data_IF_748146996487
#
_entry.id   IF_748146996487
#
_cell.length_a   1.000
_cell.length_b   1.000
_cell.length_c   1.000
_cell.angle_alpha   90.00
_cell.angle_beta   90.00
_cell.angle_gamma   90.00
#
_symmetry.space_group_name_H-M   'P 1'
#
loop_
_entity.id
_entity.type
_entity.pdbx_description
1 polymer ?
#
# COMPACT_ATOMS: atom_id res chain seq x y z
N UNK A 1 2.56 62.62 -10.13
CA UNK A 1 2.40 61.26 -10.04
C UNK A 1 3.17 60.59 -8.96
N UNK A 2 2.94 60.28 -7.77
CA UNK A 2 4.21 60.33 -6.71
C UNK A 2 4.61 58.59 -7.21
N UNK A 3 6.66 58.59 -7.52
CA UNK A 3 7.09 57.35 -7.73
C UNK A 3 6.31 56.07 -6.78
N UNK A 4 6.18 56.12 -5.48
CA UNK A 4 5.15 54.87 -5.07
C UNK A 4 3.89 54.45 -5.55
N UNK A 5 2.96 55.00 -5.97
CA UNK A 5 1.92 55.01 -7.10
C UNK A 5 2.21 54.27 -8.24
N UNK A 6 3.27 54.74 -8.75
CA UNK A 6 3.72 54.13 -10.22
C UNK A 6 3.68 52.74 -9.79
N UNK A 7 4.85 52.51 -8.51
CA UNK A 7 5.37 50.97 -8.65
C UNK A 7 4.57 50.09 -7.96
N UNK A 8 3.37 51.03 -7.62
CA UNK A 8 2.10 49.90 -6.94
C UNK A 8 1.43 49.49 -7.88
N UNK A 9 1.03 50.38 -9.15
CA UNK A 9 -0.05 50.13 -10.25
C UNK A 9 0.76 48.70 -10.99
N UNK A 10 2.21 48.92 -11.27
CA UNK A 10 3.33 47.67 -11.73
C UNK A 10 3.38 46.57 -11.26
N UNK A 11 2.65 46.63 -9.88
CA UNK A 11 2.59 45.45 -8.74
C UNK A 11 1.35 44.49 -9.29
N UNK A 12 0.60 45.44 -9.12
CA UNK A 12 -0.87 44.87 -9.45
C UNK A 12 -1.09 44.82 -11.14
N UNK A 13 -0.33 44.69 -12.19
CA UNK A 13 -0.47 44.62 -13.15
C UNK A 13 0.49 43.70 -13.86
N UNK A 14 1.37 43.08 -13.12
CA UNK A 14 2.18 41.70 -12.83
C UNK A 14 1.63 40.78 -12.41
N UNK A 15 1.15 40.90 -11.10
CA UNK A 15 0.40 40.31 -10.10
C UNK A 15 -1.01 39.70 -11.39
N UNK A 16 -1.89 40.87 -11.59
CA UNK A 16 -3.02 40.51 -13.13
C UNK A 16 -2.48 39.22 -14.22
N UNK A 17 -1.51 40.02 -14.81
CA UNK A 17 -0.83 38.85 -15.78
C UNK A 17 -0.24 37.92 -15.32
N UNK A 18 0.48 37.44 -14.49
CA UNK A 18 0.71 36.07 -13.60
C UNK A 18 -0.76 35.25 -13.35
N UNK A 19 -1.65 35.96 -12.89
CA UNK A 19 -2.89 34.94 -12.60
C UNK A 19 -3.33 34.85 -13.80
N UNK A 20 -3.77 35.80 -15.21
CA UNK A 20 -3.87 35.40 -15.97
C UNK A 20 -3.30 34.52 -16.83
N UNK A 21 -1.84 34.66 -16.73
CA UNK A 21 -1.61 33.34 -17.50
C UNK A 21 -1.40 32.21 -16.92
N UNK A 22 -1.44 32.07 -15.69
CA UNK A 22 -1.62 31.00 -14.68
C UNK A 22 -3.30 30.37 -15.34
N UNK A 23 -3.85 30.68 -15.42
CA UNK A 23 -5.42 30.84 -15.41
C UNK A 23 -5.47 29.97 -16.99
N UNK A 24 -4.70 30.70 -17.62
CA UNK A 24 -4.87 30.49 -19.73
C UNK A 24 -3.80 29.72 -20.02
N UNK A 25 -3.26 28.85 -18.86
CA UNK A 25 -2.18 27.81 -19.03
C UNK A 25 -2.58 26.53 -18.27
N UNK A 26 -3.62 27.07 -17.51
CA UNK A 26 -4.09 25.32 -16.97
C UNK A 26 -3.29 25.01 -15.56
N UNK A 27 -2.51 26.00 -15.22
CA UNK A 27 -1.63 25.91 -14.04
C UNK A 27 -2.58 25.84 -12.46
N UNK A 28 -3.53 26.26 -12.52
CA UNK A 28 -4.55 26.08 -11.52
C UNK A 28 -5.79 25.33 -12.11
N UNK A 29 -5.86 24.27 -13.02
CA UNK A 29 -6.48 22.82 -12.70
C UNK A 29 -5.67 22.34 -12.14
N UNK A 30 -5.36 22.32 -10.71
CA UNK A 30 -5.02 21.22 -10.13
C UNK A 30 -6.76 20.85 -9.13
N UNK A 31 -7.20 20.06 -9.74
CA UNK A 31 -8.65 19.20 -9.36
C UNK A 31 -9.11 18.37 -10.78
N UNK A 32 -7.53 17.47 -11.08
CA UNK A 32 -8.24 16.28 -12.17
C UNK A 32 -9.42 15.75 -10.61
N UNK A 33 -10.94 16.66 -11.07
CA UNK A 33 -12.03 15.56 -10.16
C UNK A 33 -11.98 14.56 -11.67
N UNK A 34 -11.59 13.05 -11.19
CA UNK A 34 -11.90 11.85 -12.06
C UNK A 34 -13.28 12.28 -12.21
N UNK A 35 -13.86 12.59 -13.33
CA UNK A 35 -15.33 12.73 -13.48
C UNK A 35 -15.86 11.47 -13.34
N UNK A 36 -16.11 10.71 -12.39
CA UNK A 36 -17.02 9.14 -12.16
C UNK A 36 -17.84 9.51 -13.61
N UNK A 37 -17.67 9.05 -14.43
CA UNK A 37 -18.65 8.46 -15.52
C UNK A 37 -19.24 7.04 -14.77
N UNK A 38 -20.80 7.50 -14.86
CA UNK A 38 -21.14 5.82 -14.26
C UNK A 38 -20.58 4.46 -14.70
N UNK A 39 -19.54 4.39 -15.99
CA UNK A 39 -18.81 3.37 -16.21
C UNK A 39 -17.08 3.32 -15.89
N UNK A 40 -17.07 4.16 -14.82
CA UNK A 40 -15.31 3.67 -14.73
C UNK A 40 -15.83 3.73 -13.17
N UNK A 41 -14.44 2.47 -12.74
CA UNK A 41 -14.59 1.90 -11.24
C UNK A 41 -12.94 2.56 -11.33
N UNK A 42 -12.74 3.37 -10.31
CA UNK A 42 -11.22 3.67 -9.98
C UNK A 42 -10.91 2.74 -8.32
N UNK A 43 -10.19 1.71 -8.79
CA UNK A 43 -9.83 0.58 -7.55
C UNK A 43 -8.31 1.51 -7.03
N UNK A 44 -8.45 1.55 -5.41
CA UNK A 44 -6.88 2.04 -4.72
C UNK A 44 -6.87 0.45 -4.51
N UNK A 45 -4.98 0.51 -4.47
CA UNK A 45 -4.57 -0.41 -3.78
C UNK A 45 -2.85 -0.36 -3.67
N UNK A 46 -2.02 -0.78 -3.14
CA UNK A 46 -0.93 -0.87 -2.90
C UNK A 46 -0.26 -1.63 -3.92
N UNK A 47 0.33 -0.46 -4.63
CA UNK A 47 1.63 -1.08 -5.95
C UNK A 47 2.88 -2.00 -5.11
N UNK A 48 3.20 -1.66 -4.23
CA UNK A 48 4.68 -2.93 -3.89
C UNK A 48 3.68 -4.11 -2.90
N UNK A 49 2.57 -4.76 -3.11
CA UNK A 49 1.82 -5.45 -2.10
C UNK A 49 1.69 -7.11 -3.32
N UNK A 50 2.94 -7.46 -3.90
CA UNK A 50 3.14 -8.95 -5.20
C UNK A 50 2.35 -10.15 -3.88
N UNK A 51 1.55 -10.77 -4.69
CA UNK A 51 1.11 -11.17 -6.18
C UNK A 51 0.13 -10.08 -6.66
N UNK A 52 -0.64 -9.44 -5.68
CA UNK A 52 -2.35 -8.82 -5.45
C UNK A 52 -2.14 -7.56 -6.34
N UNK A 53 -1.64 -6.43 -5.46
CA UNK A 53 -0.63 -5.61 -6.53
C UNK A 53 0.48 -5.45 -6.89
N UNK A 54 1.04 -5.00 -7.87
CA UNK A 54 2.37 -4.43 -7.81
C UNK A 54 2.95 -3.70 -9.08
N UNK A 55 4.18 -3.00 -9.27
CA UNK A 55 4.00 -2.52 -10.35
C UNK A 55 5.50 -3.21 -11.28
N UNK A 56 5.23 -4.01 -12.33
CA UNK A 56 5.91 -5.24 -12.90
C UNK A 56 7.32 -4.61 -13.83
N UNK A 57 8.35 -4.99 -14.28
CA UNK A 57 9.48 -4.59 -14.91
C UNK A 57 9.09 -3.51 -16.15
N UNK A 58 7.85 -3.50 -16.72
CA UNK A 58 7.92 -2.70 -17.87
C UNK A 58 7.18 -1.70 -17.06
N UNK A 59 7.18 -1.20 -15.74
CA UNK A 59 5.75 -0.40 -15.01
C UNK A 59 4.86 -0.02 -15.07
N UNK A 60 4.15 -1.37 -15.42
CA UNK A 60 2.64 -1.45 -15.85
C UNK A 60 2.27 -1.87 -14.02
N UNK A 61 1.11 -1.91 -13.55
CA UNK A 61 0.38 -2.18 -12.69
C UNK A 61 -0.41 -3.47 -12.81
N UNK A 62 -0.01 -4.22 -12.50
CA UNK A 62 -0.49 -5.81 -12.66
C UNK A 62 -0.24 -6.33 -11.05
N UNK A 63 -1.29 -7.76 -11.71
CA UNK A 63 -1.30 -8.09 -10.12
C UNK A 63 -2.76 -9.08 -9.85
N UNK A 64 -3.39 -10.16 -8.99
CA UNK A 64 -3.87 -11.04 -9.12
C UNK A 64 -5.56 -10.02 -8.94
N UNK A 65 -5.16 -9.11 -7.89
CA UNK A 65 -6.66 -8.09 -7.85
C UNK A 65 -7.03 -7.70 -8.77
N UNK A 66 -5.85 -6.97 -9.74
CA UNK A 66 -6.39 -6.32 -10.69
C UNK A 66 -6.56 -6.84 -11.96
N UNK A 67 -6.48 -8.37 -12.26
CA UNK A 67 -6.63 -9.20 -13.03
C UNK A 67 -8.36 -8.80 -12.55
N UNK A 68 -8.33 -9.61 -11.47
CA UNK A 68 -9.83 -9.89 -11.04
C UNK A 68 -11.11 -8.26 -11.17
N UNK A 69 -10.32 -7.22 -10.71
CA UNK A 69 -10.90 -6.13 -10.89
C UNK A 69 -11.10 -5.65 -12.41
N UNK A 70 -10.36 -6.34 -13.39
CA UNK A 70 -10.74 -5.70 -14.96
C UNK A 70 -11.52 -6.51 -15.52
N UNK A 71 -11.51 -7.66 -15.00
CA UNK A 71 -12.65 -8.75 -14.98
C UNK A 71 -14.18 -8.46 -14.50
N UNK A 72 -14.01 -8.09 -13.60
CA UNK A 72 -15.09 -7.05 -13.29
C UNK A 72 -15.36 -6.13 -14.02
N UNK A 73 -15.04 -5.31 -14.45
CA UNK A 73 -15.16 -4.33 -15.39
C UNK A 73 -15.10 -4.35 -16.74
N UNK A 74 -14.94 -5.56 -17.66
CA UNK A 74 -15.19 -6.22 -18.75
C UNK A 74 -16.48 -6.77 -18.80
N UNK A 75 -17.07 -7.72 -17.84
CA UNK A 75 -18.58 -8.13 -17.65
C UNK A 75 -19.35 -6.95 -17.45
N UNK A 76 -19.12 -6.00 -16.65
CA UNK A 76 -20.07 -4.79 -16.62
C UNK A 76 -20.08 -3.84 -18.01
N UNK A 77 -19.00 -3.90 -18.54
CA UNK A 77 -18.61 -2.67 -19.61
C UNK A 77 -18.46 -1.35 -19.00
N UNK A 78 -17.40 -1.42 -18.26
CA UNK A 78 -16.86 -0.35 -16.99
C UNK A 78 -15.09 0.22 -17.81
N UNK A 79 -15.16 1.31 -17.10
CA UNK A 79 -13.11 1.69 -17.30
C UNK A 79 -12.64 1.45 -16.36
N UNK A 80 -11.34 0.36 -16.20
CA UNK A 80 -11.10 -0.06 -15.04
C UNK A 80 -10.19 1.13 -14.93
N UNK A 81 -9.91 2.10 -13.60
CA UNK A 81 -8.83 3.39 -12.85
C UNK A 81 -8.03 2.21 -12.13
N UNK A 82 -6.85 1.82 -12.19
CA UNK A 82 -5.41 1.13 -11.51
C UNK A 82 -4.81 2.60 -10.81
N UNK A 83 -5.49 2.74 -9.34
CA UNK A 83 -5.07 3.87 -8.57
C UNK A 83 -4.43 3.50 -7.45
N UNK A 84 -2.60 3.91 -7.65
CA UNK A 84 -1.74 3.13 -7.04
C UNK A 84 -2.30 3.70 -5.47
N UNK A 85 -2.15 3.90 -3.96
CA UNK A 85 -2.21 4.28 -3.10
C UNK A 85 -0.75 3.88 -2.07
N UNK A 86 -0.85 4.69 -0.97
CA UNK A 86 0.36 4.37 0.33
C UNK A 86 -1.00 4.07 1.43
N UNK A 87 -0.63 2.57 1.79
CA UNK A 87 -1.79 1.62 2.18
C UNK A 87 -2.20 2.64 3.39
N UNK A 88 -1.59 3.31 4.45
CA UNK A 88 -1.68 3.74 5.76
C UNK A 88 -3.06 4.98 5.02
N UNK A 89 -3.10 5.62 3.58
CA UNK A 89 -3.65 6.35 3.87
C UNK A 89 -5.32 5.88 2.14
N UNK A 90 -5.34 4.85 2.57
CA UNK A 90 -6.50 4.18 2.29
C UNK A 90 -8.15 4.44 2.26
N UNK A 91 -8.50 4.82 4.09
CA UNK A 91 -9.27 5.37 4.50
C UNK A 91 -9.51 6.94 4.09
N UNK A 92 -8.74 7.88 3.80
CA UNK A 92 -8.75 8.96 3.27
C UNK A 92 -9.27 8.83 1.99
N UNK A 93 -8.22 8.27 1.35
CA UNK A 93 -8.35 8.01 -0.85
C UNK A 93 -9.93 7.58 -0.80
N UNK A 94 -10.73 6.71 0.03
CA UNK A 94 -11.76 5.88 0.25
C UNK A 94 -12.94 6.86 0.89
N UNK A 95 -12.55 7.93 1.67
CA UNK A 95 -13.40 8.74 1.96
C UNK A 95 -13.62 10.22 1.44
N UNK A 96 -12.66 10.62 0.70
CA UNK A 96 -12.58 11.16 0.00
C UNK A 96 -13.21 11.51 -1.36
N UNK A 97 -13.38 9.99 -1.78
CA UNK A 97 -14.02 9.42 -3.45
C UNK A 97 -13.08 9.86 -4.47
N UNK A 98 -11.72 9.96 -3.66
CA UNK A 98 -10.08 10.07 -4.78
C UNK A 98 -10.15 8.41 -5.19
N UNK A 99 -10.98 7.12 -4.36
CA UNK A 99 -10.93 5.91 -5.32
C UNK A 99 -12.47 5.56 -4.90
N UNK A 100 -13.32 4.35 -5.54
CA UNK A 100 -14.53 4.20 -4.98
C UNK A 100 -14.57 2.99 -4.57
N UNK A 101 -13.25 1.97 -4.86
CA UNK A 101 -13.30 1.01 -3.56
C UNK A 101 -11.54 0.83 -3.47
N UNK A 102 -11.54 0.17 -2.73
CA UNK A 102 -9.79 -0.90 -1.95
C UNK A 102 -10.03 -1.99 -2.43
N UNK A 103 -8.94 -2.38 -2.98
CA UNK A 103 -9.07 -4.19 -3.81
C UNK A 103 -7.43 -4.40 -3.71
N UNK A 104 -7.18 -4.93 -2.83
CA UNK A 104 -5.62 -5.12 -2.22
C UNK A 104 -5.68 -6.46 -1.77
N UNK A 105 -6.31 -7.61 -1.68
CA UNK A 105 -6.21 -8.95 -0.68
C UNK A 105 -6.06 -8.29 0.90
N UNK A 106 -7.31 -7.37 0.56
CA UNK A 106 -7.43 -6.54 1.97
C UNK A 106 -8.21 -7.57 3.12
N UNK A 107 -7.54 -8.04 3.65
CA UNK A 107 -8.34 -9.08 5.35
C UNK A 107 -9.35 -8.28 6.11
N UNK A 108 -10.66 -8.71 5.81
CA UNK A 108 -11.93 -8.53 6.06
C UNK A 108 -11.60 -9.11 7.88
N UNK A 109 -11.12 -9.58 8.34
CA UNK A 109 -11.02 -10.20 10.09
C UNK A 109 -10.75 -8.86 10.75
N UNK A 110 -11.58 -8.36 11.86
CA UNK A 110 -11.71 -7.16 12.69
C UNK A 110 -11.66 -6.25 12.61
N UNK A 111 -12.31 -5.86 10.69
CA UNK A 111 -12.42 -4.89 9.96
C UNK A 111 -13.81 -5.02 9.99
N UNK A 112 -14.79 -5.83 9.86
CA UNK A 112 -15.94 -6.67 9.59
C UNK A 112 -17.17 -4.96 9.83
N UNK A 113 -17.03 -4.63 10.56
CA UNK A 113 -17.90 -3.10 10.46
C UNK A 113 -17.00 -1.64 10.18
N UNK A 114 -16.29 -1.83 9.83
CA UNK A 114 -15.69 -0.23 9.49
C UNK A 114 -15.99 -0.34 7.51
N UNK A 115 -16.33 -1.02 6.96
CA UNK A 115 -16.38 -0.92 5.43
C UNK A 115 -17.24 -1.68 4.88
N UNK A 116 -18.11 -1.65 3.62
CA UNK A 116 -18.98 -2.40 3.15
C UNK A 116 -17.87 -3.51 2.23
N UNK A 117 -18.49 -4.52 2.36
CA UNK A 117 -17.16 -5.65 1.94
C UNK A 117 -17.72 -6.55 1.04
N UNK A 118 -16.89 -7.07 0.25
CA UNK A 118 -17.58 -8.27 -0.77
C UNK A 118 -17.76 -9.34 -0.01
N UNK A 119 -18.28 -10.17 -0.86
CA UNK A 119 -18.04 -11.80 0.09
C UNK A 119 -16.38 -12.22 -0.10
N UNK A 120 -16.20 -12.87 0.99
CA UNK A 120 -14.72 -13.42 0.44
C UNK A 120 -14.62 -14.20 -0.52
N UNK A 121 -13.25 -14.06 -0.98
CA UNK A 121 -13.10 -14.12 -2.51
C UNK A 121 -11.35 -15.38 -2.27
N UNK A 122 -11.00 -15.17 -1.57
CA UNK A 122 -9.59 -15.49 -0.95
C UNK A 122 -9.52 -16.24 0.76
N UNK A 123 -8.76 -17.09 0.92
CA UNK A 123 -8.30 -17.22 2.39
C UNK A 123 -6.55 -16.66 2.41
N UNK A 124 -6.79 -16.30 3.51
CA UNK A 124 -5.00 -15.36 3.61
C UNK A 124 -5.10 -15.60 4.98
N UNK A 125 -3.79 -15.90 5.53
CA UNK A 125 -3.14 -15.83 6.91
C UNK A 125 -2.31 -15.20 7.12
N UNK A 126 -1.65 -14.86 8.03
CA UNK A 126 -0.23 -13.96 8.37
C UNK A 126 0.63 -14.91 9.12
N UNK A 127 1.99 -14.76 8.53
CA UNK A 127 2.93 -16.16 8.49
C UNK A 127 4.25 -14.63 9.10
N UNK A 128 5.36 -15.39 9.78
CA UNK A 128 6.77 -15.28 10.14
C UNK A 128 7.65 -15.52 8.92
N UNK A 129 8.17 -14.47 8.10
CA UNK A 129 9.55 -15.02 7.41
C UNK A 129 10.56 -14.72 7.96
N UNK A 130 11.88 -15.77 7.81
CA UNK A 130 13.33 -15.36 8.77
C UNK A 130 13.91 -15.15 7.41
N UNK A 131 15.08 -14.95 7.85
CA UNK A 131 16.72 -15.66 7.12
C UNK A 131 16.63 -17.10 6.91
N UNK A 132 16.48 -17.97 6.58
CA UNK A 132 17.63 -19.27 6.22
C UNK A 132 18.81 -19.01 6.77
N UNK A 133 18.89 -20.62 7.52
CA UNK A 133 20.03 -20.11 8.44
C UNK A 133 20.48 -19.02 9.75
N UNK A 134 19.30 -18.44 9.98
CA UNK A 134 19.52 -17.12 10.78
C UNK A 134 19.44 -17.67 12.33
N UNK A 135 19.36 -18.81 12.46
CA UNK A 135 18.66 -19.69 14.08
C UNK A 135 17.46 -19.17 14.40
N UNK A 136 16.32 -18.89 13.56
CA UNK A 136 15.28 -18.48 14.28
C UNK A 136 14.32 -19.45 13.86
N UNK A 137 14.18 -20.40 14.51
CA UNK A 137 13.24 -22.27 13.77
C UNK A 137 12.18 -21.91 14.71
N UNK A 138 11.59 -21.33 15.09
CA UNK A 138 10.31 -20.94 15.76
C UNK A 138 9.99 -19.60 16.66
N UNK A 139 8.67 -19.39 16.83
CA UNK A 139 8.25 -17.77 17.27
C UNK A 139 8.57 -18.00 18.27
N UNK A 140 8.98 -18.70 19.11
CA UNK A 140 9.94 -18.24 20.66
C UNK A 140 11.41 -18.19 20.66
N UNK A 141 11.59 -18.04 19.22
CA UNK A 141 13.22 -17.66 19.11
C UNK A 141 13.49 -16.29 18.47
N UNK A 142 11.69 -15.59 18.36
CA UNK A 142 11.78 -14.28 18.03
C UNK A 142 11.67 -13.34 19.11
N UNK A 143 11.97 -13.73 20.54
CA UNK A 143 12.21 -12.92 21.80
C UNK A 143 13.70 -11.81 21.95
N UNK A 144 12.99 -10.90 21.62
CA UNK A 144 14.22 -10.38 22.00
C UNK A 144 14.72 -9.65 20.42
N UNK A 145 14.09 -10.52 19.28
CA UNK A 145 14.58 -9.59 17.92
C UNK A 145 13.78 -8.60 17.46
N UNK A 146 14.14 -7.96 16.40
CA UNK A 146 13.57 -6.70 15.43
C UNK A 146 12.64 -7.37 14.66
N UNK A 147 11.35 -7.48 14.68
CA UNK A 147 10.24 -8.24 13.75
C UNK A 147 9.85 -7.04 13.11
N UNK A 148 9.69 -6.59 11.68
CA UNK A 148 9.12 -5.37 10.94
C UNK A 148 7.80 -6.26 10.65
N UNK A 149 6.33 -5.12 10.24
CA UNK A 149 5.45 -5.13 9.43
C UNK A 149 5.02 -4.19 8.65
N UNK A 150 4.15 -4.35 7.58
CA UNK A 150 3.79 -3.44 7.36
C UNK A 150 2.76 -2.72 7.79
N UNK A 151 3.12 -1.56 8.00
CA UNK A 151 2.09 -0.03 8.50
C UNK A 151 0.55 -0.17 8.12
N UNK A 152 -0.46 -0.51 9.43
CA UNK A 152 -1.76 -0.58 8.98
C UNK A 152 -2.15 -2.16 8.29
N UNK A 153 -1.47 -2.65 8.47
CA UNK A 153 -1.34 -4.23 8.22
C UNK A 153 -2.33 -5.24 8.88
N UNK A 154 -3.00 -6.11 8.06
CA UNK A 154 -3.41 -7.09 9.14
C UNK A 154 -2.06 -7.80 10.28
N UNK A 155 -0.82 -8.01 9.69
CA UNK A 155 -0.26 -8.81 10.37
C UNK A 155 -0.06 -7.85 11.96
N UNK A 156 -0.03 -6.39 11.43
CA UNK A 156 0.25 -5.51 12.53
C UNK A 156 -0.84 -5.66 13.98
N UNK A 157 -1.92 -5.55 13.17
CA UNK A 157 -3.54 -5.53 14.04
C UNK A 157 -3.39 -7.05 14.75
N UNK A 158 -2.96 -8.39 14.21
CA UNK A 158 -2.55 -9.39 14.85
C UNK A 158 -1.85 -9.51 16.33
N UNK A 159 -0.62 -8.83 16.02
CA UNK A 159 0.65 -8.53 16.72
C UNK A 159 -0.07 -7.60 18.12
N UNK A 160 -0.90 -6.61 17.32
CA UNK A 160 -1.32 -5.68 18.36
C UNK A 160 -2.71 -6.33 19.87
N UNK A 161 -3.34 -7.17 18.64
CA UNK A 161 -4.49 -8.11 19.00
C UNK A 161 -4.19 -9.43 19.75
N UNK A 162 -4.62 -10.43 18.86
CA UNK A 162 -4.65 -12.03 19.48
C UNK A 162 -3.27 -12.52 19.38
N UNK A 163 -2.13 -12.06 18.85
CA UNK A 163 -1.00 -12.35 19.00
C UNK A 163 0.32 -11.35 19.80
N UNK A 164 -0.36 -10.92 20.76
CA UNK A 164 0.29 -9.74 21.24
C UNK A 164 1.28 -9.99 22.91
N UNK A 165 0.98 -11.19 23.29
CA UNK A 165 1.61 -11.71 23.86
C UNK A 165 3.46 -12.21 23.16
N UNK A 166 3.03 -12.78 21.97
CA UNK A 166 4.78 -13.31 21.22
C UNK A 166 5.24 -11.56 21.33
N UNK A 167 4.04 -10.70 20.61
CA UNK A 167 5.04 -9.36 20.25
C UNK A 167 5.34 -8.76 21.23
N UNK A 168 4.78 -8.69 22.88
CA UNK A 168 5.59 -8.20 24.01
C UNK A 168 6.92 -8.81 23.99
N UNK A 169 7.07 -10.02 23.39
CA UNK A 169 8.82 -10.89 23.81
C UNK A 169 9.93 -10.05 22.54
N UNK A 170 9.40 -9.57 21.79
CA UNK A 170 10.47 -8.85 20.36
C UNK A 170 11.48 -8.01 21.00
N UNK A 171 12.71 -7.84 20.83
CA UNK A 171 13.34 -6.80 21.02
C UNK A 171 12.62 -5.40 20.49
N UNK A 172 12.10 -5.26 19.22
CA UNK A 172 11.25 -4.06 18.65
C UNK A 172 10.55 -4.94 17.49
N UNK A 173 8.88 -3.92 18.07
CA UNK A 173 8.05 -4.33 16.42
C UNK A 173 8.16 -2.65 15.40
N UNK A 174 8.80 -2.94 14.45
CA UNK A 174 8.76 -1.94 13.57
C UNK A 174 7.97 -1.88 12.38
N UNK A 175 7.32 -0.88 11.84
CA UNK A 175 6.32 -0.43 11.16
C UNK A 175 7.05 0.28 9.79
N UNK A 176 6.67 -0.36 9.19
CA UNK A 176 7.52 -0.29 7.49
C UNK A 176 6.15 0.17 6.81
N UNK A 177 6.66 1.21 5.82
CA UNK A 177 5.59 1.59 4.48
C UNK A 177 5.20 0.47 3.64
N UNK A 178 5.91 -0.52 3.61
CA UNK A 178 5.74 -1.29 2.41
C UNK A 178 6.40 -2.51 2.46
N UNK A 179 6.15 -4.11 2.11
CA UNK A 179 6.84 -4.85 2.35
C UNK A 179 8.21 -5.25 1.45
N UNK A 180 8.31 -4.37 0.40
CA UNK A 180 9.26 -4.53 -0.36
C UNK A 180 10.50 -4.23 0.73
N UNK A 181 10.42 -2.83 1.24
CA UNK A 181 11.09 -2.48 2.17
C UNK A 181 11.62 -3.09 3.62
N UNK A 182 10.33 -4.11 3.61
CA UNK A 182 10.90 -4.93 4.78
C UNK A 182 11.59 -6.61 4.30
N UNK A 183 11.32 -6.58 3.32
CA UNK A 183 12.13 -7.85 2.63
C UNK A 183 13.42 -7.15 2.30
N UNK A 184 13.82 -6.34 1.70
CA UNK A 184 14.91 -5.28 1.60
C UNK A 184 16.15 -5.49 3.32
N UNK A 185 15.35 -4.96 4.23
CA UNK A 185 15.84 -4.73 5.44
C UNK A 185 16.30 -6.51 6.09
N UNK A 186 15.57 -7.22 5.79
CA UNK A 186 15.47 -9.04 5.95
C UNK A 186 16.82 -9.17 5.42
N UNK A 187 16.72 -9.18 4.47
CA UNK A 187 18.18 -9.48 3.60
C UNK A 187 19.27 -8.84 3.81
N UNK A 188 19.36 -7.67 4.66
CA UNK A 188 20.82 -6.73 4.52
C UNK A 188 20.90 -7.03 6.14
N UNK A 189 19.72 -7.57 6.58
CA UNK A 189 19.95 -8.17 8.04
C UNK A 189 19.60 -7.04 9.07
N UNK A 190 18.94 -5.46 8.62
CA UNK A 190 18.23 -4.90 9.39
C UNK A 190 17.49 -4.85 10.39
N UNK A 191 16.39 -5.88 9.96
CA UNK A 191 15.50 -6.80 10.76
C UNK A 191 15.69 -8.69 11.02
N UNK A 192 15.48 -8.95 11.83
CA UNK A 192 15.82 -10.41 12.08
C UNK A 192 14.62 -11.34 11.70
N UNK A 193 13.19 -10.55 11.33
CA UNK A 193 12.02 -11.72 10.92
C UNK A 193 10.73 -10.32 10.57
N UNK A 194 10.15 -10.89 9.66
CA UNK A 194 9.28 -10.44 8.97
C UNK A 194 7.84 -10.84 9.37
N UNK A 195 6.87 -9.80 9.43
CA UNK A 195 4.86 -10.57 10.00
C UNK A 195 4.74 -10.03 8.93
N UNK A 196 3.83 -11.05 7.97
CA UNK A 196 3.18 -10.68 6.18
C UNK A 196 2.13 -11.67 6.12
N UNK A 197 1.47 -11.23 4.85
CA UNK A 197 0.74 -12.19 4.09
C UNK A 197 0.83 -13.58 3.80
N UNK A 198 0.51 -14.55 4.04
CA UNK A 198 0.81 -15.89 3.03
C UNK A 198 1.79 -15.68 1.59
N UNK A 199 1.28 -14.94 0.76
CA UNK A 199 0.76 -14.85 -0.52
C UNK A 199 1.51 -13.86 -1.03
N UNK A 200 2.35 -13.23 -0.13
CA UNK A 200 3.42 -12.27 -0.04
C UNK A 200 4.80 -12.67 0.04
N UNK A 201 4.65 -13.61 0.96
CA UNK A 201 5.54 -14.27 1.32
C UNK A 201 5.95 -15.26 0.45
N UNK A 202 4.91 -15.96 -0.16
CA UNK A 202 5.03 -17.11 -1.36
C UNK A 202 5.62 -16.71 -2.42
N UNK A 203 5.33 -15.29 -2.56
CA UNK A 203 5.75 -14.46 -4.11
C UNK A 203 6.89 -14.27 -3.44
N UNK A 204 7.82 -13.29 -2.80
CA UNK A 204 9.23 -12.95 -2.64
C UNK A 204 9.68 -14.22 -2.58
N UNK A 205 9.44 -15.13 -1.76
CA UNK A 205 10.86 -16.84 -1.54
C UNK A 205 10.16 -16.57 -3.56
N UNK A 206 9.79 -17.05 -3.67
CA UNK A 206 9.26 -18.16 -5.44
C UNK A 206 10.46 -16.97 -6.46
N UNK A 207 9.84 -15.49 -6.62
CA UNK A 207 10.61 -14.74 -7.71
C UNK A 207 11.69 -14.07 -7.45
N UNK A 208 12.21 -13.80 -6.32
CA UNK A 208 13.60 -13.51 -6.57
C UNK A 208 15.10 -14.33 -6.73
N UNK A 209 15.81 -13.86 -7.54
CA UNK A 209 16.83 -15.18 -7.54
C UNK A 209 17.45 -15.64 -6.59
N UNK A 210 17.30 -14.63 -4.88
CA UNK A 210 18.16 -14.89 -3.79
C UNK A 210 16.49 -15.57 -2.67
N UNK A 211 15.83 -15.76 -3.15
CA UNK A 211 14.46 -16.10 -2.43
C UNK A 211 14.58 -17.54 -1.54
N UNK A 212 15.58 -18.25 -2.04
CA UNK A 212 16.10 -19.30 -1.25
C UNK A 212 16.66 -19.23 -0.02
N UNK A 213 16.60 -17.62 0.51
CA UNK A 213 17.68 -17.14 1.59
C UNK A 213 16.22 -16.80 2.40
N UNK A 214 14.87 -16.82 2.43
CA UNK A 214 13.74 -16.65 3.25
C UNK A 214 12.86 -18.25 3.18
N UNK A 215 12.45 -18.38 4.38
CA UNK A 215 12.28 -18.93 4.76
C UNK A 215 10.73 -18.65 5.73
N UNK A 216 9.84 -19.34 5.10
CA UNK A 216 8.36 -19.53 6.56
C UNK A 216 8.54 -20.21 7.80
N UNK A 217 8.46 -19.44 8.90
CA UNK A 217 8.32 -20.57 10.01
C UNK A 217 7.29 -20.61 10.38
N UNK A 218 7.33 -22.33 10.54
CA UNK A 218 5.93 -23.84 10.62
C UNK A 218 5.89 -23.95 12.19
N UNK A 219 4.94 -23.09 12.62
CA UNK A 219 4.14 -23.31 13.70
C UNK A 219 3.22 -24.32 13.30
N UNK A 220 3.32 -25.40 13.80
CA UNK A 220 2.14 -26.16 14.41
C UNK A 220 1.36 -25.62 15.60
#
# INVERSE_FOLDING_TARGET
MDKKIGIIACIIVIIALIVGVAAYSGVFDGESKVVNDDKTLVVGFDAEFPPYGYKDDNGEYVGFDLDVAQEVCDRNNWTLVKQPIDWDAKDSELNSGSIDCIWNGFTMNGREDQYTWSDPYFDNKQVIVVKNGSGIDSLSDLKGKNVETQKDSSALAALQGDQKALADTFGNLVEVADYNTAFMDLESGACDAIAVDIGVAHYQINSKDNGGDFVILNDN
#
